data_IF_232768465790
#
_entry.id   IF_232768465790
#
_cell.length_a   1.000
_cell.length_b   1.000
_cell.length_c   1.000
_cell.angle_alpha   90.00
_cell.angle_beta   90.00
_cell.angle_gamma   90.00
#
_symmetry.space_group_name_H-M   'P 1'
#
loop_
_entity.id
_entity.type
_entity.pdbx_description
1 polymer ?
#
# COMPACT_ATOMS: atom_id res chain seq x y z
N UNK A 1 32.42 -25.99 -22.19
CA UNK A 1 32.77 -24.57 -21.75
C UNK A 1 31.07 -23.98 -21.59
N UNK A 2 30.36 -23.63 -22.98
CA UNK A 2 29.38 -23.13 -22.82
C UNK A 2 27.89 -23.40 -22.11
N UNK A 3 27.92 -24.41 -21.73
CA UNK A 3 26.87 -25.25 -20.83
C UNK A 3 26.74 -24.36 -19.62
N UNK A 4 28.27 -24.46 -19.17
CA UNK A 4 27.95 -24.01 -17.21
C UNK A 4 28.25 -22.51 -17.41
N UNK A 5 28.81 -22.08 -18.58
CA UNK A 5 28.42 -20.24 -18.31
C UNK A 5 26.44 -20.16 -18.61
N UNK A 6 25.95 -20.88 -19.51
CA UNK A 6 24.60 -21.00 -19.86
C UNK A 6 23.65 -21.29 -18.77
N UNK A 7 24.49 -21.98 -17.68
CA UNK A 7 23.41 -22.78 -16.57
C UNK A 7 23.45 -21.75 -15.37
N UNK A 8 24.85 -20.76 -15.33
CA UNK A 8 25.12 -19.37 -14.02
C UNK A 8 24.31 -18.30 -14.64
N UNK A 9 24.03 -18.33 -16.23
CA UNK A 9 23.04 -17.21 -16.33
C UNK A 9 21.87 -17.23 -16.12
N UNK A 10 21.08 -18.55 -16.60
CA UNK A 10 20.12 -18.99 -16.50
C UNK A 10 19.52 -18.87 -14.74
N UNK A 11 20.12 -19.19 -13.62
CA UNK A 11 20.13 -19.23 -12.34
C UNK A 11 19.59 -17.59 -12.18
N UNK A 12 21.08 -17.07 -12.28
CA UNK A 12 20.80 -15.45 -12.06
C UNK A 12 19.65 -15.09 -12.53
N UNK A 13 19.13 -15.50 -13.64
CA UNK A 13 18.17 -14.57 -14.68
C UNK A 13 16.59 -14.96 -13.68
N UNK A 14 16.68 -16.15 -12.98
CA UNK A 14 15.54 -16.39 -12.30
C UNK A 14 15.68 -15.92 -11.12
N UNK A 15 16.36 -15.70 -10.74
CA UNK A 15 16.65 -15.40 -9.01
C UNK A 15 16.64 -13.91 -9.25
N UNK A 16 16.60 -12.90 -10.29
CA UNK A 16 16.77 -11.71 -10.57
C UNK A 16 15.31 -11.32 -10.99
N UNK A 17 14.69 -12.27 -11.70
CA UNK A 17 12.92 -12.08 -12.14
C UNK A 17 12.17 -12.44 -10.33
N UNK A 18 12.58 -13.35 -10.03
CA UNK A 18 11.80 -13.54 -8.29
C UNK A 18 11.93 -12.46 -7.67
N UNK A 19 13.16 -11.64 -7.49
CA UNK A 19 13.49 -10.38 -6.63
C UNK A 19 12.93 -9.16 -7.51
N UNK A 20 12.42 -9.10 -8.41
CA UNK A 20 11.99 -8.12 -9.17
C UNK A 20 10.34 -8.40 -9.15
N UNK A 21 9.79 -9.45 -8.91
CA UNK A 21 8.37 -9.56 -9.14
C UNK A 21 8.18 -9.30 -6.99
N UNK A 22 9.11 -9.65 -6.30
CA UNK A 22 8.63 -9.43 -5.17
C UNK A 22 8.62 -8.30 -4.70
N UNK A 23 9.69 -7.08 -5.60
CA UNK A 23 9.79 -6.01 -4.77
C UNK A 23 8.77 -5.37 -5.25
N UNK A 24 8.28 -5.30 -6.99
CA UNK A 24 6.72 -5.22 -7.64
C UNK A 24 6.10 -5.15 -6.18
N UNK A 25 5.35 -6.53 -5.51
CA UNK A 25 4.95 -6.60 -4.99
C UNK A 25 4.73 -5.75 -3.32
N UNK A 26 6.14 -6.03 -3.07
CA UNK A 26 6.01 -4.89 -1.85
C UNK A 26 5.86 -3.67 -1.71
N UNK A 27 6.70 -2.98 -2.90
CA UNK A 27 6.09 -1.58 -3.08
C UNK A 27 4.43 -1.29 -3.68
N UNK A 28 3.66 -2.06 -3.91
CA UNK A 28 2.69 -1.86 -4.11
C UNK A 28 1.38 -2.13 -3.15
N UNK A 29 2.02 -2.67 -1.80
CA UNK A 29 1.14 -3.13 -0.67
C UNK A 29 1.69 -1.71 0.28
N UNK A 30 2.90 -0.78 0.37
CA UNK A 30 3.37 -0.58 0.98
C UNK A 30 2.51 0.84 1.79
N UNK A 31 2.09 1.35 0.73
CA UNK A 31 1.05 2.84 0.55
C UNK A 31 -0.23 2.24 1.38
N UNK A 32 -0.51 1.17 1.33
CA UNK A 32 -1.75 0.91 1.88
C UNK A 32 -1.82 -0.19 3.07
N UNK A 33 -0.49 -1.22 3.44
CA UNK A 33 -0.37 -1.45 4.65
C UNK A 33 -0.30 -0.23 5.89
N UNK A 34 0.61 0.75 5.27
CA UNK A 34 0.88 2.02 6.01
C UNK A 34 -0.46 3.17 6.66
N UNK A 35 -1.61 2.99 5.38
CA UNK A 35 -2.60 4.30 6.05
C UNK A 35 -3.17 2.85 6.58
N UNK A 36 -3.83 1.86 6.14
CA UNK A 36 -4.34 1.09 6.72
C UNK A 36 -3.62 0.25 8.58
N UNK A 37 -2.85 0.87 8.53
CA UNK A 37 -1.94 0.42 9.82
C UNK A 37 -1.53 1.53 10.72
N UNK A 38 -2.06 2.70 10.18
CA UNK A 38 -2.12 4.28 11.03
C UNK A 38 -3.84 4.38 11.49
N UNK A 39 -4.85 3.04 11.21
CA UNK A 39 -5.68 2.95 11.63
C UNK A 39 -6.71 4.78 11.74
N UNK A 40 -6.33 5.33 10.39
CA UNK A 40 -6.95 6.74 10.96
C UNK A 40 -8.61 7.29 10.16
N UNK A 41 -9.26 7.36 11.82
CA UNK A 41 -10.71 7.27 11.47
C UNK A 41 -11.35 8.81 11.08
N UNK A 42 -12.18 9.21 10.29
CA UNK A 42 -12.66 10.13 10.12
C UNK A 42 -13.12 10.44 11.49
N UNK A 43 -13.53 12.02 11.75
CA UNK A 43 -14.33 12.33 13.49
C UNK A 43 -15.75 11.88 13.18
N UNK A 44 -16.22 11.12 14.40
CA UNK A 44 -17.26 10.76 15.03
C UNK A 44 -18.83 12.06 14.37
N UNK A 45 -19.66 11.68 13.93
CA UNK A 45 -20.61 12.63 13.52
C UNK A 45 -21.34 13.64 14.82
N UNK A 46 -20.58 14.59 14.50
CA UNK A 46 -21.00 15.89 15.73
C UNK A 46 -19.95 16.12 16.67
N UNK A 47 -18.36 15.64 15.79
CA UNK A 47 -17.35 15.88 16.33
C UNK A 47 -17.14 17.50 16.20
N UNK A 48 -17.00 18.71 17.08
CA UNK A 48 -16.40 19.78 17.21
C UNK A 48 -15.86 19.98 15.91
N UNK A 49 -14.34 19.17 15.54
CA UNK A 49 -13.87 19.19 14.36
C UNK A 49 -14.66 19.35 12.96
N UNK A 50 -16.18 18.75 12.73
CA UNK A 50 -16.79 18.86 11.53
C UNK A 50 -18.01 19.69 11.70
N UNK A 51 -18.73 20.43 12.88
CA UNK A 51 -19.30 21.10 13.16
C UNK A 51 -19.42 22.29 11.99
N UNK A 52 -18.25 22.76 11.75
CA UNK A 52 -19.19 24.13 10.48
C UNK A 52 -19.43 23.55 9.23
N UNK A 53 -20.42 24.22 9.10
CA UNK A 53 -21.73 24.23 7.91
C UNK A 53 -20.49 24.05 6.40
N UNK A 54 -19.58 24.73 6.48
CA UNK A 54 -18.06 24.02 5.12
C UNK A 54 -17.84 22.83 5.16
N UNK A 55 -18.12 21.81 6.23
CA UNK A 55 -18.08 20.23 6.44
C UNK A 55 -18.81 19.66 6.22
N UNK A 56 -20.10 20.05 6.28
CA UNK A 56 -21.18 19.44 5.86
C UNK A 56 -21.22 17.82 4.79
N UNK A 57 -20.10 18.33 3.51
CA UNK A 57 -19.62 16.83 2.94
C UNK A 57 -19.13 15.74 3.74
N UNK A 58 -18.59 16.41 5.13
CA UNK A 58 -17.14 15.17 5.48
C UNK A 58 -18.31 14.94 6.37
N UNK A 59 -19.51 14.82 7.24
CA UNK A 59 -20.67 14.16 8.15
C UNK A 59 -20.70 12.52 6.81
N UNK A 60 -20.61 12.47 5.52
CA UNK A 60 -20.94 11.08 4.75
C UNK A 60 -19.95 10.43 5.62
N UNK A 61 -18.62 10.97 5.51
CA UNK A 61 -17.78 9.62 5.80
C UNK A 61 -17.11 9.62 7.48
N UNK A 62 -18.29 10.38 8.40
CA UNK A 62 -17.84 10.48 9.81
C UNK A 62 -17.71 9.04 10.54
N UNK A 63 -16.38 8.45 11.29
CA UNK A 63 -16.19 7.35 12.24
C UNK A 63 -15.76 6.01 11.01
N UNK A 64 -15.34 6.73 9.51
CA UNK A 64 -15.13 5.90 8.55
C UNK A 64 -13.59 5.22 9.10
N UNK A 65 -13.10 4.43 8.79
CA UNK A 65 -11.68 4.17 8.42
C UNK A 65 -11.18 4.88 7.23
N UNK A 66 -10.32 5.14 7.29
CA UNK A 66 -9.41 6.03 5.92
C UNK A 66 -8.54 4.65 5.13
N UNK A 67 -9.60 4.33 3.99
CA UNK A 67 -8.30 2.84 3.66
C UNK A 67 -7.98 3.46 1.84
#
# INVERSE_FOLDING_TARGET
>A
MVSVAGLFLAVTLIVSGLLLTWAHNFVSNEVRTQLTAQQIYFPPAGSPAIKAPEFAAMHQYAGQLMT
#
